data_IF_303938043771
#
_entry.id   IF_303938043771
#
_cell.length_a   1.000
_cell.length_b   1.000
_cell.length_c   1.000
_cell.angle_alpha   90.00
_cell.angle_beta   90.00
_cell.angle_gamma   90.00
#
_symmetry.space_group_name_H-M   'P 1'
#
loop_
_entity.id
_entity.type
_entity.pdbx_description
1 polymer ?
#
# COMPACT_ATOMS: atom_id res chain seq x y z
N UNK A 1 10.66 6.81 -60.12
CA UNK A 1 10.21 6.76 -58.69
C UNK A 1 9.67 7.52 -57.69
N UNK A 2 8.95 7.36 -57.22
CA UNK A 2 7.69 8.78 -56.68
C UNK A 2 8.56 8.78 -55.32
N UNK A 3 8.00 10.03 -55.06
CA UNK A 3 8.11 10.72 -53.86
C UNK A 3 7.98 10.15 -52.48
N UNK A 4 8.94 10.33 -51.42
CA UNK A 4 8.76 10.38 -49.99
C UNK A 4 7.76 11.29 -49.51
N UNK A 5 6.64 11.40 -49.08
CA UNK A 5 5.97 12.29 -48.61
C UNK A 5 5.71 12.51 -47.03
N UNK A 6 6.11 12.80 -46.03
CA UNK A 6 5.88 13.69 -45.22
C UNK A 6 4.51 13.17 -44.26
N UNK A 7 3.82 12.39 -43.82
CA UNK A 7 2.81 12.50 -42.51
C UNK A 7 2.61 12.80 -41.23
N UNK A 8 2.77 14.22 -40.54
CA UNK A 8 2.63 14.39 -39.50
C UNK A 8 1.52 13.26 -38.90
N UNK A 9 1.08 12.87 -37.67
CA UNK A 9 0.14 12.32 -36.98
C UNK A 9 -1.17 13.52 -35.91
N UNK A 10 -2.41 13.27 -36.41
CA UNK A 10 -3.29 14.04 -36.13
C UNK A 10 -3.53 14.37 -34.66
N UNK A 11 -3.63 15.52 -33.52
CA UNK A 11 -3.82 15.49 -32.50
C UNK A 11 -5.41 16.01 -32.55
N UNK A 12 -6.34 14.59 -32.23
CA UNK A 12 -7.66 14.52 -32.46
C UNK A 12 -8.53 15.05 -31.30
N UNK A 13 -9.02 16.21 -31.57
CA UNK A 13 -9.89 17.55 -31.14
C UNK A 13 -10.79 16.42 -30.06
N UNK A 14 -11.05 16.79 -28.82
CA UNK A 14 -12.37 16.66 -28.35
C UNK A 14 -13.38 17.26 -29.06
N UNK A 15 -14.55 16.97 -29.96
CA UNK A 15 -15.74 17.54 -30.19
C UNK A 15 -17.11 17.15 -29.30
N UNK A 16 -17.94 17.94 -29.11
CA UNK A 16 -18.92 17.87 -28.66
C UNK A 16 -20.47 17.70 -29.19
N UNK A 17 -20.70 16.49 -29.17
CA UNK A 17 -22.46 15.51 -29.98
C UNK A 17 -23.31 16.08 -28.59
N UNK A 18 -24.05 16.80 -28.77
CA UNK A 18 -25.11 16.95 -28.08
C UNK A 18 -26.23 16.55 -28.26
N UNK A 19 -27.51 15.47 -27.32
CA UNK A 19 -28.64 15.51 -27.91
C UNK A 19 -29.43 14.51 -28.27
N UNK A 20 -29.42 13.01 -28.04
CA UNK A 20 -30.40 11.82 -28.29
C UNK A 20 -30.85 11.71 -26.68
N UNK A 21 -32.23 12.62 -26.98
CA UNK A 21 -32.94 11.91 -25.24
C UNK A 21 -33.73 10.95 -25.27
N UNK A 22 -33.91 10.13 -24.42
CA UNK A 22 -34.39 8.56 -24.24
C UNK A 22 -33.39 7.41 -24.28
N UNK A 23 -32.81 7.33 -22.97
CA UNK A 23 -32.34 5.65 -22.47
C UNK A 23 -32.42 6.13 -20.99
N UNK A 24 -33.58 4.93 -20.29
CA UNK A 24 -32.34 5.19 -18.99
C UNK A 24 -31.72 4.88 -18.46
N UNK A 25 -30.86 5.67 -18.03
CA UNK A 25 -29.45 5.62 -17.56
C UNK A 25 -29.21 4.46 -16.79
N UNK A 26 -28.77 3.49 -16.89
CA UNK A 26 -28.29 2.02 -16.21
C UNK A 26 -27.24 2.96 -15.49
N UNK A 27 -27.00 3.11 -14.50
CA UNK A 27 -25.96 3.64 -13.78
C UNK A 27 -24.97 2.37 -14.14
N UNK A 28 -24.08 2.52 -14.92
CA UNK A 28 -22.57 1.74 -14.93
C UNK A 28 -21.62 2.50 -13.77
N UNK A 29 -22.46 2.29 -12.30
CA UNK A 29 -21.38 2.39 -11.34
C UNK A 29 -20.09 1.46 -11.56
N UNK A 30 -19.18 2.15 -12.23
CA UNK A 30 -17.82 1.22 -12.19
C UNK A 30 -17.14 1.16 -10.80
N UNK A 31 -17.80 1.11 -9.88
CA UNK A 31 -17.47 0.88 -8.30
C UNK A 31 -16.75 -0.15 -8.42
N UNK A 32 -15.44 -0.11 -8.80
CA UNK A 32 -14.37 -1.40 -8.14
C UNK A 32 -14.64 -1.58 -6.92
N UNK A 33 -15.11 -2.45 -6.30
CA UNK A 33 -15.06 -3.08 -5.15
C UNK A 33 -14.18 -2.85 -4.66
N UNK A 34 -13.38 -1.46 -3.64
CA UNK A 34 -12.50 -1.36 -3.07
C UNK A 34 -12.06 -2.47 -1.89
N UNK A 35 -11.52 -3.43 -2.21
CA UNK A 35 -11.16 -4.16 -0.85
C UNK A 35 -10.98 -3.35 0.51
N UNK A 36 -11.52 -3.83 1.25
CA UNK A 36 -11.63 -2.81 2.71
C UNK A 36 -10.18 -2.66 2.98
N UNK A 37 -9.73 -1.70 3.65
CA UNK A 37 -8.81 -1.32 3.57
C UNK A 37 -8.36 -1.75 5.13
N UNK A 38 -6.55 -1.61 5.12
CA UNK A 38 -6.33 -2.49 6.34
C UNK A 38 -6.02 -1.44 7.32
N UNK A 39 -7.04 -1.71 8.64
CA UNK A 39 -6.60 -0.79 9.78
C UNK A 39 -5.76 -1.50 10.18
N UNK A 40 -4.94 -0.19 11.36
CA UNK A 40 -3.85 -0.74 12.44
C UNK A 40 -4.28 -0.05 13.80
N UNK A 41 -4.35 -0.77 14.72
CA UNK A 41 -4.58 -0.46 16.02
C UNK A 41 -3.02 -0.26 16.68
N UNK A 42 -2.70 0.15 17.60
CA UNK A 42 -1.66 0.67 18.17
C UNK A 42 -1.30 -0.61 18.78
N UNK A 43 -1.98 -1.92 19.59
CA UNK A 43 -1.42 -3.43 20.16
C UNK A 43 -1.41 -3.65 19.29
N UNK A 44 -1.60 -4.01 17.48
CA UNK A 44 -1.35 -4.48 16.76
C UNK A 44 -0.05 -3.88 16.22
N UNK A 45 0.22 -3.09 16.10
CA UNK A 45 1.70 -2.32 15.58
C UNK A 45 2.75 -2.53 16.57
N UNK A 46 2.62 -2.83 18.11
CA UNK A 46 3.18 -3.28 19.15
C UNK A 46 3.68 -4.97 19.33
N UNK A 47 2.68 -5.51 19.05
CA UNK A 47 2.86 -7.07 18.14
C UNK A 47 3.57 -7.25 17.00
N UNK A 48 3.56 -6.69 16.10
CA UNK A 48 3.90 -6.79 14.77
C UNK A 48 5.64 -6.38 14.92
N UNK A 49 5.93 -5.47 16.41
CA UNK A 49 7.25 -5.09 16.98
C UNK A 49 7.74 -6.12 17.50
N UNK A 50 6.99 -6.35 18.24
CA UNK A 50 7.67 -7.68 19.34
C UNK A 50 7.85 -8.97 18.65
N UNK A 51 6.70 -9.27 17.51
CA UNK A 51 6.73 -10.46 16.81
C UNK A 51 7.95 -10.50 16.53
N UNK A 52 8.43 -9.54 15.41
CA UNK A 52 9.72 -9.12 14.71
C UNK A 52 10.86 -8.88 15.27
N UNK A 53 10.59 -8.41 16.71
CA UNK A 53 12.03 -8.56 17.40
C UNK A 53 12.53 -9.94 18.20
N UNK A 54 11.60 -10.50 18.04
CA UNK A 54 11.75 -12.09 18.58
C UNK A 54 12.96 -12.66 17.30
N UNK A 55 12.11 -12.29 15.91
CA UNK A 55 13.16 -12.90 14.50
C UNK A 55 14.64 -11.76 14.10
N UNK A 56 15.11 -10.99 15.35
CA UNK A 56 15.97 -10.01 14.94
C UNK A 56 17.52 -10.48 14.23
N UNK A 57 17.52 -12.08 14.49
CA UNK A 57 18.42 -12.38 14.23
C UNK A 57 18.68 -12.56 12.71
N UNK A 58 17.48 -12.66 12.02
CA UNK A 58 17.18 -13.10 10.68
C UNK A 58 17.05 -11.48 9.81
N UNK A 59 17.52 -10.23 10.84
CA UNK A 59 16.88 -9.23 9.60
C UNK A 59 18.44 -8.53 9.09
N UNK A 60 19.77 -9.09 9.70
CA UNK A 60 20.78 -8.62 9.45
C UNK A 60 21.19 -7.26 9.95
N UNK A 61 21.91 -7.00 9.48
CA UNK A 61 22.39 -5.15 9.26
C UNK A 61 21.01 -3.91 8.97
N UNK A 62 20.46 -4.52 8.03
CA UNK A 62 19.86 -3.54 7.90
C UNK A 62 18.31 -3.69 8.08
N UNK A 63 17.76 -4.40 9.33
CA UNK A 63 16.39 -4.77 9.72
C UNK A 63 15.42 -5.03 8.80
N UNK A 64 16.03 -5.82 7.87
CA UNK A 64 14.83 -5.91 6.67
C UNK A 64 15.01 -7.49 6.38
N UNK A 65 13.66 -7.77 7.01
CA UNK A 65 13.19 -9.21 7.19
C UNK A 65 12.47 -9.54 5.37
N UNK A 66 12.76 -11.51 5.03
CA UNK A 66 12.30 -12.02 4.38
C UNK A 66 11.06 -11.53 4.48
N UNK A 67 10.39 -12.02 3.02
CA UNK A 67 8.65 -12.45 3.11
C UNK A 67 7.88 -13.29 4.14
N UNK A 68 8.90 -14.26 4.14
CA UNK A 68 8.19 -15.50 4.92
C UNK A 68 7.79 -15.14 6.54
N UNK A 69 8.76 -13.93 7.11
CA UNK A 69 8.88 -14.21 8.63
C UNK A 69 7.43 -12.84 8.08
N UNK A 70 6.95 -12.10 7.63
CA UNK A 70 5.91 -11.47 7.42
C UNK A 70 4.62 -11.81 7.19
N UNK A 71 4.77 -13.22 6.61
CA UNK A 71 3.83 -14.50 6.48
C UNK A 71 3.24 -14.03 7.75
N UNK A 72 4.79 -15.15 8.78
CA UNK A 72 4.34 -15.45 9.57
C UNK A 72 4.02 -14.72 10.66
N UNK A 73 4.37 -13.45 10.86
CA UNK A 73 3.83 -12.23 11.41
C UNK A 73 2.25 -12.17 11.66
N UNK A 74 1.66 -11.66 10.11
CA UNK A 74 0.54 -11.91 9.57
C UNK A 74 -0.23 -13.32 10.50
N UNK A 75 0.08 -14.38 10.23
CA UNK A 75 -0.63 -15.40 10.49
C UNK A 75 -0.78 -15.34 12.14
N UNK A 76 0.11 -14.59 12.76
CA UNK A 76 0.34 -14.38 14.52
C UNK A 76 -0.79 -13.52 14.58
N UNK A 77 -0.69 -12.19 13.91
CA UNK A 77 -1.48 -10.77 14.28
C UNK A 77 -2.85 -11.51 14.14
N UNK A 78 -2.96 -11.97 13.24
CA UNK A 78 -4.65 -12.47 12.90
C UNK A 78 -5.30 -13.44 13.41
N UNK A 79 -4.30 -14.39 14.51
CA UNK A 79 -4.60 -15.04 15.63
C UNK A 79 -4.95 -14.69 16.51
N UNK A 80 -3.89 -14.09 17.11
CA UNK A 80 -4.47 -12.79 18.24
C UNK A 80 -5.29 -12.24 18.34
N UNK A 81 -5.77 -11.48 17.01
CA UNK A 81 -6.70 -10.37 17.20
C UNK A 81 -7.50 -10.87 15.76
N UNK A 82 -8.56 -12.45 16.22
CA UNK A 82 -9.54 -12.38 15.28
C UNK A 82 -10.80 -11.18 14.78
N UNK A 83 -10.92 -10.80 15.14
CA UNK A 83 -11.70 -9.72 14.60
C UNK A 83 -11.65 -8.26 14.49
N UNK A 84 -10.68 -8.55 13.39
CA UNK A 84 -9.51 -7.12 13.14
C UNK A 84 -10.45 -6.17 12.74
N UNK A 85 -10.01 -4.71 12.81
CA UNK A 85 -10.71 -3.36 11.91
C UNK A 85 -10.77 -3.70 10.61
N UNK A 86 -11.26 -3.47 9.74
CA UNK A 86 -10.75 -3.32 7.86
C UNK A 86 -11.01 -4.99 7.61
N UNK A 87 -9.65 -4.83 6.71
CA UNK A 87 -8.93 -5.95 6.24
C UNK A 87 -7.97 -6.85 6.71
N UNK A 88 -7.73 -8.23 7.04
CA UNK A 88 -6.97 -9.11 7.71
C UNK A 88 -5.71 -8.42 7.45
N UNK A 89 -4.72 -8.58 8.37
CA UNK A 89 -3.41 -8.78 8.13
C UNK A 89 -2.75 -9.40 7.06
N UNK A 90 -1.74 -8.65 5.78
CA UNK A 90 -1.89 -9.91 5.14
C UNK A 90 0.17 -9.76 4.93
N UNK A 91 0.97 -10.31 4.42
CA UNK A 91 2.21 -10.32 4.32
C UNK A 91 2.62 -9.29 3.62
N UNK A 92 1.86 -8.48 2.81
CA UNK A 92 2.20 -7.01 2.27
C UNK A 92 1.98 -5.88 3.20
N UNK A 93 0.84 -6.38 3.84
CA UNK A 93 0.87 -5.22 4.88
C UNK A 93 1.55 -4.58 5.86
N UNK A 94 1.66 -6.25 6.53
CA UNK A 94 3.06 -6.47 7.52
C UNK A 94 4.43 -5.53 6.98
N UNK A 95 4.76 -5.72 5.77
CA UNK A 95 6.02 -5.21 5.34
C UNK A 95 5.56 -3.91 5.11
N UNK A 96 4.54 -3.17 4.54
CA UNK A 96 4.21 -1.85 4.57
C UNK A 96 4.73 -0.99 5.92
N UNK A 97 4.09 -1.89 6.72
CA UNK A 97 3.90 -1.08 8.04
C UNK A 97 5.20 -1.34 8.58
N UNK A 98 5.76 -2.29 8.50
CA UNK A 98 7.35 -2.28 9.53
C UNK A 98 8.29 -1.43 8.75
N UNK A 99 8.11 -0.92 7.57
CA UNK A 99 8.79 0.42 6.50
C UNK A 99 8.77 1.38 7.06
N UNK A 100 7.37 1.43 7.32
CA UNK A 100 6.72 3.04 7.91
C UNK A 100 7.30 3.03 9.49
N UNK A 101 7.56 2.15 10.11
CA UNK A 101 7.75 2.02 11.52
C UNK A 101 9.36 2.46 11.37
N UNK A 102 10.03 1.76 10.62
CA UNK A 102 11.30 2.29 10.43
C UNK A 102 11.92 3.59 10.25
N UNK A 103 11.13 4.33 9.10
CA UNK A 103 10.89 5.49 8.46
C UNK A 103 11.22 6.52 9.71
N UNK A 104 9.65 6.28 10.21
CA UNK A 104 9.79 7.14 11.46
C UNK A 104 10.73 7.27 12.40
N UNK A 105 10.85 5.96 13.44
CA UNK A 105 12.19 5.67 14.07
C UNK A 105 13.17 6.47 13.47
N UNK A 106 13.50 6.19 12.43
CA UNK A 106 14.93 6.57 11.77
C UNK A 106 14.43 8.51 11.78
N UNK A 107 13.71 9.16 11.68
CA UNK A 107 13.19 10.52 11.79
C UNK A 107 13.53 11.11 12.60
N UNK A 108 13.10 10.55 14.32
CA UNK A 108 12.87 10.63 15.32
C UNK A 108 14.08 10.91 15.86
N UNK A 109 14.90 9.57 15.22
CA UNK A 109 16.25 9.30 15.67
C UNK A 109 17.42 10.78 15.22
N UNK A 110 17.38 11.08 13.97
CA UNK A 110 18.36 12.21 13.22
C UNK A 110 17.30 13.57 13.85
N UNK A 111 16.19 13.71 14.56
CA UNK A 111 15.96 14.61 15.00
C UNK A 111 16.63 14.80 16.16
N UNK A 112 16.59 13.45 17.09
CA UNK A 112 17.42 13.68 18.43
C UNK A 112 18.71 13.86 18.11
N UNK A 113 19.75 13.25 17.12
CA UNK A 113 21.03 13.54 16.73
C UNK A 113 21.37 15.23 16.60
N UNK A 114 20.54 15.68 15.79
CA UNK A 114 19.99 17.00 15.55
C UNK A 114 20.34 17.86 16.52
N UNK A 115 19.14 17.64 17.48
CA UNK A 115 18.76 18.60 18.75
C UNK A 115 19.61 18.53 19.89
N UNK A 116 20.62 17.39 19.94
CA UNK A 116 21.62 17.31 21.21
C UNK A 116 20.90 17.07 22.55
N UNK A 117 20.04 16.44 22.32
CA UNK A 117 18.35 16.14 23.58
C UNK A 117 19.41 14.50 23.83
#
# INVERSE_FOLDING_TARGET
MSNSSSVGSNRSLHSHGSRGLNDPMGSQDNTTSRKAATHWELDEEKDLIAFLSTRKSEAGDTMSFKAHIFTEAAKHLNTTYPNPKGAPKSQSSCKTKWTMLKRNYTIVKDIKALSGF
#
